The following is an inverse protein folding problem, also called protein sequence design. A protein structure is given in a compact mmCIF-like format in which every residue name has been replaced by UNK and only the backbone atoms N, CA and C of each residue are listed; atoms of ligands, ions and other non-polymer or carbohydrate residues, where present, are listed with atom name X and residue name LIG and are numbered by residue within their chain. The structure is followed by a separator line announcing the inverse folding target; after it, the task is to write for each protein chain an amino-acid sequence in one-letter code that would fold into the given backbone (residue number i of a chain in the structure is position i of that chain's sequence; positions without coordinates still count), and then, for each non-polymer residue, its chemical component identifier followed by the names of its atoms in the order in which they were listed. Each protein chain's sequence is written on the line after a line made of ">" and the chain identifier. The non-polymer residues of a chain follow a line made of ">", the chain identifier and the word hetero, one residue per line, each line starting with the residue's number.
data_IF_629637789329
#
_entry.id   IF_629637789329
#
_cell.length_a   1.000
_cell.length_b   1.000
_cell.length_c   1.000
_cell.angle_alpha   90.00
_cell.angle_beta   90.00
_cell.angle_gamma   90.00
#
_symmetry.space_group_name_H-M   'P 1'
#
loop_
_entity.id
_entity.type
_entity.pdbx_description
1 polymer ?
#
# COMPACT_ATOMS: atom_id res chain seq x y z
N UNK A 1 19.53 -10.70 -0.11
CA UNK A 1 18.50 -10.33 0.63
C UNK A 1 19.15 -11.45 2.12
N UNK A 2 19.14 -10.11 3.30
CA UNK A 2 19.48 -10.88 4.40
C UNK A 2 18.18 -11.22 5.61
N UNK A 3 17.77 -12.35 5.96
CA UNK A 3 16.44 -12.90 6.53
C UNK A 3 16.46 -12.15 8.20
N UNK A 4 18.17 -12.05 8.12
CA UNK A 4 18.75 -11.22 9.34
C UNK A 4 18.29 -9.88 10.00
N UNK A 5 18.58 -9.19 8.83
CA UNK A 5 18.27 -7.99 8.74
C UNK A 5 16.07 -7.75 8.83
N UNK A 6 15.20 -8.72 8.73
CA UNK A 6 13.94 -8.72 8.67
C UNK A 6 13.58 -9.48 9.85
N UNK A 7 14.53 -10.39 11.07
CA UNK A 7 13.96 -10.91 11.77
C UNK A 7 14.37 -9.67 13.18
N UNK A 8 15.43 -9.23 12.77
CA UNK A 8 15.96 -7.83 13.54
C UNK A 8 14.91 -6.75 13.37
N UNK A 9 14.48 -6.84 12.92
CA UNK A 9 13.27 -5.56 12.57
C UNK A 9 12.25 -5.96 12.96
N UNK A 10 11.71 -7.08 13.29
CA UNK A 10 10.72 -7.64 13.80
C UNK A 10 10.66 -7.44 15.13
N UNK A 11 12.03 -7.91 15.75
CA UNK A 11 12.05 -7.91 17.20
C UNK A 11 12.10 -6.80 17.93
N UNK A 12 12.62 -5.44 17.24
CA UNK A 12 13.14 -4.94 17.68
C UNK A 12 12.83 -3.20 17.32
N UNK A 13 12.06 -3.50 16.01
CA UNK A 13 11.29 -2.17 15.85
C UNK A 13 10.09 -1.47 16.28
N UNK A 14 9.59 -0.55 16.15
CA UNK A 14 8.74 -0.20 17.11
C UNK A 14 7.03 -0.41 16.13
N UNK A 15 6.19 -0.38 17.01
CA UNK A 15 4.97 -0.60 16.02
C UNK A 15 4.73 0.44 15.34
N UNK A 16 4.33 0.32 13.94
CA UNK A 16 4.34 1.35 12.91
C UNK A 16 5.11 1.91 12.41
N UNK A 17 6.46 1.46 12.67
CA UNK A 17 7.95 2.12 12.59
C UNK A 17 7.89 1.89 10.75
N UNK A 18 8.74 2.93 9.88
CA UNK A 18 8.89 2.14 8.47
C UNK A 18 10.46 1.94 8.30
N UNK A 19 10.66 1.43 7.45
CA UNK A 19 12.64 0.93 7.45
C UNK A 19 12.56 1.30 6.26
N UNK A 20 13.51 2.00 5.43
CA UNK A 20 13.49 1.99 3.93
C UNK A 20 14.05 1.37 3.67
N UNK A 21 13.73 0.87 1.96
CA UNK A 21 14.55 -0.39 1.38
C UNK A 21 15.52 0.03 0.54
N UNK A 22 16.34 -0.19 -0.05
CA UNK A 22 16.94 0.24 -1.17
C UNK A 22 16.36 0.34 -2.68
N UNK A 23 14.93 0.22 -2.67
CA UNK A 23 14.66 0.45 -3.88
C UNK A 23 13.77 1.58 -3.59
N UNK A 24 13.93 2.99 -4.25
CA UNK A 24 12.46 3.65 -3.96
C UNK A 24 11.46 3.42 -3.80
N UNK A 25 10.45 3.76 -2.60
CA UNK A 25 9.03 3.38 -3.06
C UNK A 25 8.33 1.91 -2.24
N UNK A 26 9.33 1.51 -1.85
CA UNK A 26 9.36 -0.11 -1.02
C UNK A 26 9.67 0.18 0.47
N UNK A 27 9.00 -0.02 1.14
CA UNK A 27 9.43 -0.11 2.26
C UNK A 27 9.10 -1.47 3.60
N UNK A 28 9.48 -1.49 4.78
CA UNK A 28 9.28 -2.37 5.55
C UNK A 28 8.05 -1.86 6.82
N UNK A 29 7.31 -2.41 7.13
CA UNK A 29 6.28 -1.68 8.02
C UNK A 29 6.19 -2.82 9.01
N UNK A 30 6.40 -2.04 10.63
CA UNK A 30 6.29 -3.09 11.84
C UNK A 30 4.78 -2.95 11.68
N UNK A 31 4.01 -4.09 11.61
CA UNK A 31 2.80 -3.86 12.62
C UNK A 31 3.00 -4.78 14.17
N UNK A 32 2.49 -3.66 14.87
CA UNK A 32 1.62 -4.44 16.23
C UNK A 32 1.18 -5.22 16.38
N UNK A 33 1.52 -6.57 17.52
CA UNK A 33 0.31 -7.11 18.05
C UNK A 33 -0.69 -6.52 18.34
N UNK A 34 -2.23 -7.47 17.78
CA UNK A 34 -3.21 -6.92 17.67
C UNK A 34 -4.21 -8.09 17.93
N UNK A 35 -5.35 -7.76 19.06
CA UNK A 35 -6.04 -9.10 19.28
C UNK A 35 -5.07 -10.60 19.53
N UNK A 36 -5.56 -11.55 18.68
CA UNK A 36 -4.49 -12.63 18.15
C UNK A 36 -3.89 -13.05 17.34
N UNK A 37 -3.27 -11.51 16.64
CA UNK A 37 -2.60 -11.92 16.18
C UNK A 37 -0.85 -11.32 16.59
N UNK A 38 -0.10 -11.88 16.06
CA UNK A 38 1.31 -11.37 16.56
C UNK A 38 1.85 -10.11 15.76
N UNK A 39 3.33 -9.70 16.24
CA UNK A 39 3.69 -8.77 15.63
C UNK A 39 4.37 -9.23 14.15
N UNK A 40 4.03 -8.32 13.11
CA UNK A 40 4.13 -8.99 12.03
C UNK A 40 5.09 -7.59 11.05
N UNK A 41 5.79 -8.12 9.82
CA UNK A 41 5.96 -7.28 9.13
C UNK A 41 5.39 -7.21 7.73
N UNK A 42 5.02 -5.93 7.06
CA UNK A 42 4.27 -6.14 6.39
C UNK A 42 5.23 -5.41 4.95
N UNK A 43 5.02 -5.36 3.81
CA UNK A 43 6.09 -4.78 2.56
C UNK A 43 5.16 -3.34 2.27
N UNK A 44 5.20 -2.37 2.25
CA UNK A 44 4.31 -0.92 1.97
C UNK A 44 4.86 -0.39 0.50
N UNK A 45 4.04 -0.54 -0.58
CA UNK A 45 4.49 0.27 -1.71
C UNK A 45 3.55 1.55 -1.59
N UNK A 46 4.36 2.23 -1.14
CA UNK A 46 4.92 3.53 -1.45
C UNK A 46 5.34 4.69 -2.09
N UNK A 47 4.63 5.37 -2.90
CA UNK A 47 5.48 6.30 -3.97
C UNK A 47 5.64 7.19 -3.63
N UNK A 48 7.41 7.40 -3.61
CA UNK A 48 7.86 8.36 -3.21
C UNK A 48 7.97 9.84 -4.42
N UNK A 49 8.16 11.02 -4.04
CA UNK A 49 8.05 12.15 -4.41
C UNK A 49 9.73 12.89 -4.68
N UNK A 50 9.94 13.65 -5.21
CA UNK A 50 11.14 13.95 -5.36
C UNK A 50 12.36 14.10 -4.57
N UNK A 51 11.89 14.47 -3.18
CA UNK A 51 12.75 14.53 -2.20
C UNK A 51 12.96 12.55 -1.32
N UNK A 52 12.33 12.01 -2.17
CA UNK A 52 12.35 10.82 -1.71
C UNK A 52 11.60 10.14 -0.13
N UNK A 53 10.49 10.93 0.10
CA UNK A 53 9.48 10.87 1.09
C UNK A 53 8.22 9.88 0.28
N UNK A 54 7.50 9.10 1.21
CA UNK A 54 6.67 8.60 0.55
C UNK A 54 5.49 9.41 0.77
N UNK A 55 4.89 9.63 -0.41
CA UNK A 55 3.50 10.28 -1.05
C UNK A 55 2.50 10.86 -0.42
N UNK A 56 2.45 8.92 0.43
CA UNK A 56 0.93 8.67 1.10
C UNK A 56 1.27 8.84 2.44
N UNK A 57 0.04 8.67 3.11
CA UNK A 57 0.59 8.53 4.51
C UNK A 57 0.43 7.01 4.59
N UNK A 58 -0.20 6.05 4.02
CA UNK A 58 0.21 5.17 3.89
C UNK A 58 -0.43 3.98 2.74
N UNK A 59 0.58 3.37 2.32
CA UNK A 59 0.57 2.49 0.66
C UNK A 59 -0.08 1.18 0.68
N UNK A 60 0.25 0.45 -0.01
CA UNK A 60 -0.31 -0.66 -0.12
C UNK A 60 0.67 -1.31 0.40
N UNK A 61 -0.29 -2.35 1.47
CA UNK A 61 0.70 -3.36 2.13
C UNK A 61 0.50 -4.61 1.88
N UNK A 62 1.02 -5.53 1.72
CA UNK A 62 1.46 -6.42 0.90
C UNK A 62 2.38 -7.69 2.01
N UNK A 63 1.20 -8.97 2.90
CA UNK A 63 2.04 -9.27 3.75
C UNK A 63 2.70 -10.75 3.28
N UNK A 64 2.43 -11.41 1.64
CA UNK A 64 2.79 -12.54 1.70
C UNK A 64 2.83 -12.64 0.03
N UNK A 65 3.82 -13.53 -0.32
CA UNK A 65 3.87 -13.49 -1.85
C UNK A 65 2.70 -13.63 -3.00
N UNK A 66 1.42 -14.68 -2.11
CA UNK A 66 0.52 -14.35 -2.45
C UNK A 66 -0.75 -13.40 -2.82
N UNK A 67 -0.38 -12.80 -2.12
CA UNK A 67 -1.25 -10.80 -2.22
C UNK A 67 -0.32 -10.81 -3.13
N UNK A 68 0.68 -10.59 -3.32
CA UNK A 68 1.88 -9.69 -4.15
C UNK A 68 1.34 -10.04 -5.81
N UNK A 69 1.22 -11.84 -5.85
CA UNK A 69 0.41 -12.50 -7.17
C UNK A 69 -0.69 -11.72 -7.43
N UNK A 70 -2.09 -11.83 -6.43
CA UNK A 70 -3.02 -11.13 -6.84
C UNK A 70 -3.20 -9.89 -7.03
N UNK A 71 -2.09 -9.21 -6.84
CA UNK A 71 -2.26 -7.63 -7.20
C UNK A 71 -1.74 -7.42 -8.42
N UNK A 72 -0.93 -8.12 -8.78
CA UNK A 72 -0.21 -8.24 -10.29
C UNK A 72 -1.11 -8.52 -11.37
N UNK A 73 -1.89 -9.67 -10.70
CA UNK A 73 -2.75 -9.67 -11.78
C UNK A 73 -4.29 -8.43 -12.15
N UNK A 74 -4.63 -7.99 -10.72
CA UNK A 74 -5.00 -6.50 -10.70
C UNK A 74 -4.41 -5.76 -12.24
N UNK A 75 -3.49 -5.24 -11.55
CA UNK A 75 -2.70 -4.40 -12.25
C UNK A 75 -2.29 -4.69 -13.70
N UNK A 76 -2.36 -5.92 -14.38
CA UNK A 76 -2.50 -5.98 -15.63
C UNK A 76 -4.13 -6.05 -16.68
N UNK A 77 -5.22 -5.33 -15.78
CA UNK A 77 -6.19 -5.31 -17.09
C UNK A 77 -6.36 -3.75 -17.19
N UNK A 78 -6.10 -3.68 -18.63
CA UNK A 78 -6.69 -2.85 -19.65
C UNK A 78 -7.35 -1.61 -18.47
N UNK A 79 -8.34 -1.99 -18.03
CA UNK A 79 -10.01 -1.81 -17.54
C UNK A 79 -9.75 -0.63 -16.51
N UNK A 80 -8.16 -1.07 -15.77
CA UNK A 80 -8.44 -0.01 -15.08
C UNK A 80 -7.79 1.12 -14.76
N UNK A 81 -6.69 1.18 -16.36
CA UNK A 81 -6.34 2.12 -17.00
C UNK A 81 -7.48 3.09 -17.11
N UNK A 82 -8.31 2.36 -17.85
CA UNK A 82 -9.46 3.33 -18.97
C UNK A 82 -10.32 3.97 -17.53
N UNK A 83 -10.63 3.33 -16.49
CA UNK A 83 -11.47 3.50 -15.18
C UNK A 83 -11.00 4.75 -14.49
N UNK A 84 -9.27 4.35 -14.46
CA UNK A 84 -8.65 5.98 -13.78
C UNK A 84 -8.63 7.34 -14.52
N UNK A 85 -8.96 6.40 -16.06
CA UNK A 85 -8.86 7.52 -17.26
C UNK A 85 -10.63 8.87 -16.88
N UNK A 86 -11.21 7.99 -16.36
CA UNK A 86 -12.64 8.63 -16.05
C UNK A 86 -12.46 9.05 -14.78
N UNK A 87 -12.15 8.41 -13.61
CA UNK A 87 -11.85 9.18 -12.43
C UNK A 87 -11.16 10.55 -12.27
N UNK A 88 -10.34 10.51 -13.28
CA UNK A 88 -9.83 11.78 -13.17
C UNK A 88 -10.12 13.10 -13.86
N UNK A 89 -11.39 12.45 -14.95
CA UNK A 89 -12.12 13.45 -15.43
C UNK A 89 -13.03 14.08 -14.72
N UNK A 90 -13.70 13.22 -14.10
CA UNK A 90 -14.99 13.49 -13.07
C UNK A 90 -14.58 13.93 -11.46
N UNK A 91 -13.43 13.78 -11.36
CA UNK A 91 -12.99 14.22 -9.97
C UNK A 91 -12.73 15.85 -9.87
N UNK A 92 -12.76 16.53 -9.08
CA UNK A 92 -12.41 17.97 -9.42
C UNK A 92 -11.22 18.29 -8.71
N UNK A 93 -10.56 19.04 -9.33
CA UNK A 93 -9.17 19.70 -8.84
C UNK A 93 -8.43 20.19 -7.91
N UNK A 94 -9.85 20.13 -6.91
CA UNK A 94 -9.56 20.49 -5.29
C UNK A 94 -10.42 19.05 -4.89
N UNK A 95 -9.92 18.64 -3.31
CA UNK A 95 -10.31 18.14 -3.38
C UNK A 95 -11.54 18.42 -2.38
N UNK A 96 -13.00 17.77 -2.45
CA UNK A 96 -13.54 18.26 -1.37
C UNK A 96 -14.03 16.96 -0.69
N UNK A 97 -14.87 17.45 0.55
CA UNK A 97 -15.51 16.62 1.47
C UNK A 97 -16.65 15.44 0.57
N UNK A 98 -15.56 14.02 0.76
CA UNK A 98 -15.90 13.17 0.11
C UNK A 98 -17.55 12.31 0.47
N UNK A 99 -18.61 12.24 -0.57
CA UNK A 99 -19.63 11.61 -0.22
C UNK A 99 -19.29 9.93 -0.26
N UNK A 100 -20.05 9.32 0.95
CA UNK A 100 -19.73 8.32 1.14
C UNK A 100 -20.35 7.33 0.20
N UNK A 101 -19.48 6.36 0.01
CA UNK A 101 -19.48 5.47 -1.21
C UNK A 101 -20.71 4.47 -1.16
N UNK A 102 -21.79 4.11 -1.87
CA UNK A 102 -22.69 3.37 -1.77
C UNK A 102 -21.94 2.10 -2.03
N UNK A 103 -22.20 0.77 -1.12
CA UNK A 103 -21.60 -0.37 -0.89
C UNK A 103 -22.07 -1.64 -1.33
N UNK A 104 -23.46 -1.36 -2.37
CA UNK A 104 -23.92 -2.21 -3.21
C UNK A 104 -24.09 -2.32 -4.84
N UNK A 105 -23.43 -0.73 -4.66
CA UNK A 105 -23.67 -0.66 -6.43
C UNK A 105 -22.32 -1.09 -6.93
N UNK A 106 -22.41 -1.46 -8.19
CA UNK A 106 -21.49 -2.45 -9.17
C UNK A 106 -21.32 -1.31 -10.40
N UNK A 107 -20.21 -0.77 -10.61
CA UNK A 107 -20.23 0.06 -11.90
C UNK A 107 -19.05 -0.72 -13.19
N UNK A 108 -20.04 -0.84 -13.91
CA UNK A 108 -19.65 -1.96 -15.47
C UNK A 108 -18.55 -0.78 -15.98
N UNK A 109 -17.44 -1.71 -16.56
CA UNK A 109 -16.72 -0.97 -16.99
C UNK A 109 -15.97 -2.02 -17.99
#
# INVERSE_FOLDING_TARGET
>A
MSEDRLDSFLKTGQGWERLKTSIPGVFLLKMPAYKSSPDRIAVELNPVDSSGSPSKRRGLLLMSKNELEQYKELFQFDKLDLLLDGVERVNPSRRTPGTGVKGDEVLEI
#
